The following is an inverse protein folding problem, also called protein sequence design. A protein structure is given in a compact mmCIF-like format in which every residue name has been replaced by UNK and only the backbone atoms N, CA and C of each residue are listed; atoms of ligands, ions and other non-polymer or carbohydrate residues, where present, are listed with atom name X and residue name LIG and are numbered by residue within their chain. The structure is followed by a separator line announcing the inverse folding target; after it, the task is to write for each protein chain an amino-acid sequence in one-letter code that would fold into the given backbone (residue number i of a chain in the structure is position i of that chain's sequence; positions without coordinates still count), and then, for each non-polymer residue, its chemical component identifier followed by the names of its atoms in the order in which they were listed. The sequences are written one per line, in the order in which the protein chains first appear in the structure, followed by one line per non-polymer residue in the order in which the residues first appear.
data_IF_038246816475
#
_entry.id   IF_038246816475
#
_cell.length_a   1.000
_cell.length_b   1.000
_cell.length_c   1.000
_cell.angle_alpha   90.00
_cell.angle_beta   90.00
_cell.angle_gamma   90.00
#
_symmetry.space_group_name_H-M   'P 1'
#
loop_
_entity.id
_entity.type
_entity.pdbx_description
1 polymer ?
#
# COMPACT_ATOMS: atom_id res chain seq x y z
N UNK A 1 -1.45 2.39 68.43
CA UNK A 1 -2.23 1.87 66.92
C UNK A 1 -1.85 3.00 66.16
N UNK A 2 -0.45 2.02 65.10
CA UNK A 2 -0.01 3.23 64.01
C UNK A 2 -1.11 2.92 62.64
N UNK A 3 -1.38 3.77 62.02
CA UNK A 3 -1.61 4.07 60.64
C UNK A 3 -0.51 3.76 59.99
N UNK A 4 0.32 3.25 59.30
CA UNK A 4 1.03 3.42 57.57
C UNK A 4 0.17 3.31 56.87
N UNK A 5 0.81 4.85 55.94
CA UNK A 5 -0.33 5.37 54.66
C UNK A 5 0.89 4.35 54.23
N UNK A 6 0.43 4.06 53.03
CA UNK A 6 0.94 3.23 51.92
C UNK A 6 0.86 4.15 50.88
N UNK A 7 2.26 5.15 50.42
CA UNK A 7 2.48 5.82 49.07
C UNK A 7 2.49 4.54 48.48
N UNK A 8 1.54 5.01 46.93
CA UNK A 8 1.55 4.35 45.89
C UNK A 8 2.45 5.54 44.96
N UNK A 9 3.38 5.18 44.75
CA UNK A 9 4.35 5.45 43.54
C UNK A 9 4.10 5.50 42.50
N UNK A 10 3.27 6.13 41.16
CA UNK A 10 2.34 6.24 40.14
C UNK A 10 3.83 6.19 39.41
N UNK A 11 4.18 5.10 39.19
CA UNK A 11 5.47 4.72 37.88
C UNK A 11 4.82 5.61 36.92
N UNK A 12 5.56 6.43 35.99
CA UNK A 12 5.10 7.56 35.28
C UNK A 12 5.44 6.26 33.93
N UNK A 13 4.64 6.28 33.05
CA UNK A 13 4.60 5.50 31.72
C UNK A 13 5.67 6.35 31.11
N UNK A 14 7.19 6.04 31.11
CA UNK A 14 8.11 6.40 29.85
C UNK A 14 7.69 6.43 28.72
N UNK A 15 7.34 7.23 27.55
CA UNK A 15 6.93 7.49 26.59
C UNK A 15 8.13 6.72 25.89
N UNK A 16 8.49 5.84 24.97
CA UNK A 16 9.23 5.28 24.56
C UNK A 16 9.12 5.88 22.76
N UNK A 17 9.69 7.20 22.91
CA UNK A 17 10.01 7.80 21.59
C UNK A 17 11.09 6.70 20.62
N UNK A 18 10.69 5.63 20.27
CA UNK A 18 11.52 4.75 19.58
C UNK A 18 12.23 5.28 18.69
N UNK A 19 13.42 6.07 18.77
CA UNK A 19 14.04 5.97 17.47
C UNK A 19 13.88 5.11 16.23
N UNK A 20 13.30 5.91 14.74
CA UNK A 20 12.72 5.25 13.67
C UNK A 20 13.18 3.95 13.50
N UNK A 21 12.58 3.02 12.96
CA UNK A 21 13.03 1.40 12.75
C UNK A 21 14.36 1.65 11.78
N UNK A 22 15.27 1.97 11.78
CA UNK A 22 16.64 2.08 10.62
C UNK A 22 15.97 0.59 9.52
N UNK A 23 16.16 0.60 8.82
CA UNK A 23 16.16 -0.57 7.99
C UNK A 23 17.36 -0.27 7.78
N UNK A 24 18.25 -1.61 7.37
CA UNK A 24 19.53 -2.00 6.83
C UNK A 24 19.45 -1.25 5.52
N UNK A 25 20.58 -0.53 5.12
CA UNK A 25 20.96 0.19 4.23
C UNK A 25 21.20 -0.66 3.11
N UNK A 26 19.96 -0.88 1.71
CA UNK A 26 19.83 -1.93 0.42
C UNK A 26 21.27 -1.43 0.11
N UNK A 27 21.90 -2.24 -0.43
CA UNK A 27 22.91 -2.23 -1.40
C UNK A 27 22.52 -0.70 -2.68
N UNK A 28 23.28 0.25 -2.88
CA UNK A 28 23.14 0.97 -4.32
C UNK A 28 22.56 0.45 -5.47
N UNK A 29 21.46 1.22 -6.07
CA UNK A 29 20.76 0.98 -6.65
C UNK A 29 19.47 -0.25 -7.05
N UNK A 30 19.34 -0.96 -6.12
CA UNK A 30 17.88 -1.67 -6.24
C UNK A 30 16.73 -1.17 -5.00
N UNK A 31 15.65 -1.63 -5.43
CA UNK A 31 14.34 -1.09 -4.33
C UNK A 31 13.42 -2.00 -3.85
N UNK A 32 12.79 -2.12 -3.17
CA UNK A 32 11.89 -3.00 -2.55
C UNK A 32 10.88 -2.07 -3.02
N UNK A 33 9.42 -2.39 -3.00
CA UNK A 33 8.11 -1.88 -3.52
C UNK A 33 7.21 -2.72 -2.43
N UNK A 34 6.52 -1.78 -1.80
CA UNK A 34 4.85 -2.89 -1.16
C UNK A 34 3.32 -1.59 -1.79
N UNK A 35 2.64 -2.61 -2.36
CA UNK A 35 1.24 -2.33 -2.90
C UNK A 35 0.40 -2.58 -1.63
N UNK A 36 -0.36 -2.10 -0.87
CA UNK A 36 -1.22 -2.74 0.44
C UNK A 36 -2.70 -1.78 0.22
N UNK A 37 -3.74 -2.12 0.38
CA UNK A 37 -4.91 -1.82 0.42
C UNK A 37 -5.42 -1.85 2.55
N UNK A 38 -4.98 -1.08 2.63
CA UNK A 38 -5.01 -1.13 4.55
C UNK A 38 -6.48 -0.58 5.28
N UNK A 39 -6.99 -0.90 4.24
CA UNK A 39 -8.57 -0.82 4.77
C UNK A 39 -8.79 0.28 5.75
N UNK A 40 -7.91 1.45 5.47
CA UNK A 40 -8.27 2.62 6.49
C UNK A 40 -7.73 1.98 8.10
N UNK A 41 -6.89 0.95 7.83
CA UNK A 41 -6.25 0.80 9.50
C UNK A 41 -7.47 0.34 10.60
N UNK A 42 -8.49 -0.33 9.76
CA UNK A 42 -9.49 -0.79 10.61
C UNK A 42 -9.63 -2.25 11.03
N UNK A 43 -8.44 -2.94 10.68
CA UNK A 43 -8.56 -4.57 10.74
C UNK A 43 -9.85 -5.41 10.10
N UNK A 44 -8.83 -6.45 10.14
CA UNK A 44 -10.42 -7.57 9.65
C UNK A 44 -9.95 -8.83 10.17
N UNK A 45 -11.23 -10.01 10.56
CA UNK A 45 -12.62 -8.68 10.43
C UNK A 45 -12.75 -7.61 11.54
N UNK A 46 -13.29 -6.80 11.18
CA UNK A 46 -13.63 -5.16 12.15
C UNK A 46 -13.76 -5.59 13.51
N UNK A 47 -12.54 -4.79 14.10
CA UNK A 47 -12.79 -4.51 15.46
C UNK A 47 -13.73 -4.05 15.82
N UNK A 48 -14.02 -4.84 16.97
CA UNK A 48 -15.48 -4.20 17.84
C UNK A 48 -14.77 -3.22 18.73
N UNK A 49 -15.15 -2.03 18.21
CA UNK A 49 -14.39 -0.50 19.54
C UNK A 49 -15.28 -0.52 20.47
N UNK A 50 -16.58 -1.03 20.48
CA UNK A 50 -17.48 -1.19 21.71
C UNK A 50 -16.89 -1.99 22.76
N UNK A 51 -16.04 -3.12 22.59
CA UNK A 51 -14.77 -3.83 23.57
C UNK A 51 -13.89 -2.87 24.17
N UNK A 52 -13.67 -2.92 25.01
CA UNK A 52 -11.79 -2.84 25.46
C UNK A 52 -10.96 -2.81 24.70
N UNK A 53 -10.93 -4.82 24.22
CA UNK A 53 -9.48 -5.29 23.32
C UNK A 53 -9.99 -4.46 22.50
N UNK A 54 -11.21 -4.47 21.26
CA UNK A 54 -10.97 -3.86 20.12
C UNK A 54 -10.83 -2.55 20.28
N UNK A 55 -10.84 -1.36 21.27
CA UNK A 55 -10.76 0.03 21.21
C UNK A 55 -9.25 0.29 21.15
N UNK A 56 -8.37 -0.68 21.91
CA UNK A 56 -7.11 -1.50 22.60
C UNK A 56 -6.26 -1.23 21.31
N UNK A 57 -7.00 -2.20 20.16
CA UNK A 57 -5.97 -2.80 18.93
C UNK A 57 -6.48 -1.72 17.81
N UNK A 58 -7.60 -1.45 17.86
CA UNK A 58 -7.50 -0.18 17.12
C UNK A 58 -6.70 1.21 17.16
N UNK A 59 -6.75 1.18 18.63
CA UNK A 59 -5.48 2.70 19.04
C UNK A 59 -4.34 2.30 18.00
N UNK A 60 -3.75 0.88 18.39
CA UNK A 60 -2.46 0.64 18.06
C UNK A 60 -2.44 0.12 16.37
N UNK A 61 -3.31 0.19 15.85
CA UNK A 61 -3.37 -0.15 13.88
C UNK A 61 -2.09 0.34 13.63
N UNK A 62 -1.78 1.66 13.45
CA UNK A 62 -0.97 2.55 13.07
C UNK A 62 0.25 1.70 13.40
N UNK A 63 0.86 1.82 14.47
CA UNK A 63 1.66 1.28 14.98
C UNK A 63 2.05 0.06 14.51
N UNK A 64 1.20 -1.10 14.57
CA UNK A 64 1.31 -2.54 14.27
C UNK A 64 1.12 -2.79 12.66
N UNK A 65 0.60 -1.98 11.64
CA UNK A 65 0.95 -1.76 9.93
C UNK A 65 2.32 -1.20 10.19
N UNK A 66 2.95 -0.22 10.79
CA UNK A 66 4.26 0.50 10.88
C UNK A 66 5.17 -0.97 10.74
N UNK A 67 4.86 -1.62 11.92
CA UNK A 67 5.82 -2.41 12.79
C UNK A 67 6.19 -3.70 11.85
N UNK A 68 4.80 -4.07 11.16
CA UNK A 68 4.78 -5.02 9.77
C UNK A 68 5.58 -5.16 9.03
N UNK A 69 5.46 -3.91 8.42
CA UNK A 69 6.38 -3.11 6.85
C UNK A 69 7.61 -3.06 7.35
N UNK A 70 7.89 -2.53 8.23
CA UNK A 70 9.61 -2.73 8.97
C UNK A 70 10.24 -3.85 8.59
N UNK A 71 9.44 -5.38 8.57
CA UNK A 71 10.24 -6.40 8.31
C UNK A 71 10.74 -6.68 7.08
N UNK A 72 9.71 -5.69 6.27
CA UNK A 72 10.42 -6.26 4.56
C UNK A 72 11.42 -4.86 4.53
N UNK A 73 11.63 -3.89 5.30
CA UNK A 73 12.57 -2.75 4.74
C UNK A 73 12.18 -2.42 3.58
N UNK A 74 11.10 -1.56 3.22
CA UNK A 74 10.46 -1.44 1.86
C UNK A 74 11.25 0.38 1.96
N UNK A 75 11.13 0.43 0.57
CA UNK A 75 11.75 1.64 -0.21
C UNK A 75 10.54 2.67 -0.61
N UNK A 76 9.67 2.06 -1.10
CA UNK A 76 8.47 2.56 -1.73
C UNK A 76 7.40 1.80 -0.81
N UNK A 77 6.00 2.31 -0.65
CA UNK A 77 4.77 1.75 0.28
C UNK A 77 3.59 2.55 -0.62
N UNK A 78 2.46 1.87 -1.36
CA UNK A 78 1.64 2.83 -1.54
C UNK A 78 0.18 2.12 -0.80
N UNK A 79 -0.45 2.66 -0.25
CA UNK A 79 -1.64 2.50 0.29
C UNK A 79 -3.22 2.76 -0.55
N UNK A 80 -3.97 1.89 -1.01
CA UNK A 80 -5.37 2.16 -0.95
C UNK A 80 -6.20 2.10 0.31
N UNK A 81 -7.58 2.61 -0.14
CA UNK A 81 -8.32 3.18 1.61
C UNK A 81 -6.73 3.42 2.52
N UNK A 82 -6.61 4.26 2.62
CA UNK A 82 -5.87 5.11 3.15
C UNK A 82 -6.40 5.39 4.65
N UNK A 83 -5.86 5.36 5.64
CA UNK A 83 -6.09 6.11 6.81
C UNK A 83 -6.35 8.18 6.63
N UNK A 84 -6.76 8.43 7.80
CA UNK A 84 -6.56 10.06 7.24
C UNK A 84 -5.28 10.23 7.48
N UNK A 85 -4.87 11.52 6.91
CA UNK A 85 -3.38 11.87 6.47
C UNK A 85 -2.68 11.86 7.86
N UNK A 86 -3.00 12.03 9.33
CA UNK A 86 -2.32 11.95 10.21
C UNK A 86 -1.77 10.53 10.32
N UNK A 87 -2.72 9.61 10.18
CA UNK A 87 -2.63 7.97 10.50
C UNK A 87 -1.26 7.95 9.64
N UNK A 88 -1.37 7.93 8.39
CA UNK A 88 -0.62 7.65 7.43
C UNK A 88 0.67 8.28 7.77
N UNK A 89 0.95 9.66 8.14
CA UNK A 89 2.11 10.54 8.26
C UNK A 89 2.52 9.56 9.53
N UNK A 90 2.33 9.13 10.83
CA UNK A 90 2.42 8.19 11.90
C UNK A 90 2.95 6.93 11.17
N UNK A 91 2.37 6.18 10.30
CA UNK A 91 3.20 5.23 9.63
C UNK A 91 4.43 5.51 9.13
N UNK A 92 4.39 6.77 8.26
CA UNK A 92 5.66 6.88 7.59
C UNK A 92 6.69 7.26 7.96
N UNK A 93 6.39 8.30 9.65
CA UNK A 93 7.54 8.51 10.36
C UNK A 93 7.86 7.30 11.10
N UNK A 94 6.89 6.42 11.69
CA UNK A 94 7.52 5.13 12.15
C UNK A 94 7.95 4.31 11.49
N UNK A 95 8.43 4.34 9.93
CA UNK A 95 9.13 3.45 8.92
C UNK A 95 10.23 4.25 8.55
N UNK A 96 10.42 5.61 9.01
CA UNK A 96 11.48 6.45 8.80
C UNK A 96 11.65 7.28 7.62
N UNK A 97 10.48 7.63 6.80
CA UNK A 97 10.47 7.48 5.63
C UNK A 97 9.23 8.93 4.77
N UNK A 98 9.61 9.63 3.90
CA UNK A 98 8.27 10.56 3.43
C UNK A 98 7.24 9.81 3.16
N UNK A 99 6.09 10.91 3.36
CA UNK A 99 5.11 10.63 2.27
C UNK A 99 4.20 11.93 1.57
N UNK A 100 3.12 11.32 0.60
CA UNK A 100 2.30 11.83 -0.01
C UNK A 100 0.81 10.90 0.46
N UNK A 101 -0.01 12.40 0.73
CA UNK A 101 -1.48 11.76 1.07
C UNK A 101 -2.69 12.38 -0.36
N UNK A 102 -3.46 11.89 -0.14
CA UNK A 102 -4.02 12.16 -1.46
C UNK A 102 -5.61 11.57 -1.71
N UNK A 103 -6.26 12.72 -1.17
CA UNK A 103 -7.92 12.69 -1.01
C UNK A 103 -8.72 12.28 -2.02
N UNK A 104 -9.63 11.34 -1.90
CA UNK A 104 -10.58 10.92 -2.61
C UNK A 104 -11.85 10.22 -1.80
N UNK A 105 -12.69 9.45 -2.01
CA UNK A 105 -13.74 8.68 -1.53
C UNK A 105 -13.50 7.72 -0.75
N UNK A 106 -12.09 7.16 -0.95
CA UNK A 106 -11.32 5.81 -0.59
C UNK A 106 -9.58 6.64 -0.47
N UNK A 107 -9.03 7.38 0.32
CA UNK A 107 -8.09 8.07 -0.06
C UNK A 107 -6.99 7.07 -0.19
N UNK A 108 -5.59 7.53 -1.07
CA UNK A 108 -4.83 6.55 -1.49
C UNK A 108 -3.67 7.71 -0.57
N UNK A 109 -1.99 6.78 -0.66
CA UNK A 109 -1.01 7.30 0.03
C UNK A 109 0.28 6.74 -0.64
N UNK A 110 1.11 7.48 -0.65
CA UNK A 110 2.52 7.27 -1.29
C UNK A 110 3.52 7.42 -0.08
N UNK A 111 4.32 6.30 0.19
CA UNK A 111 5.10 6.43 1.52
C UNK A 111 6.47 5.77 0.53
N UNK A 112 7.54 6.82 0.66
CA UNK A 112 8.86 6.75 -0.34
C UNK A 112 10.31 6.93 0.65
N UNK A 113 11.09 6.14 0.84
CA UNK A 113 12.59 6.83 0.64
C UNK A 113 13.16 7.61 -0.07
N UNK A 114 12.70 7.46 -0.91
CA UNK A 114 12.99 8.70 -2.41
C UNK A 114 12.44 10.08 -2.17
N UNK A 115 12.93 10.79 -1.90
CA UNK A 115 12.27 12.67 -2.30
C UNK A 115 10.80 12.38 -3.32
N UNK A 116 9.55 13.02 -2.76
CA UNK A 116 8.60 12.50 -3.76
C UNK A 116 8.86 13.95 -3.90
N UNK A 117 8.39 13.95 -5.59
CA UNK A 117 7.44 15.35 -6.28
C UNK A 117 6.60 15.22 -7.33
N UNK A 118 6.22 16.70 -8.25
CA UNK A 118 5.33 16.69 -9.10
C UNK A 118 4.05 15.06 -8.74
N UNK A 119 3.65 15.85 -7.75
CA UNK A 119 2.32 14.61 -6.77
C UNK A 119 0.77 15.52 -7.23
N UNK A 120 0.52 14.57 -8.36
CA UNK A 120 -0.87 14.56 -8.96
C UNK A 120 -1.69 13.98 -8.01
N UNK A 121 -3.10 14.47 -8.03
CA UNK A 121 -4.46 14.05 -7.29
C UNK A 121 -4.99 13.73 -8.62
N UNK A 122 -5.98 12.62 -9.35
CA UNK A 122 -6.71 12.50 -10.50
C UNK A 122 -7.82 11.64 -9.72
N UNK A 123 -7.74 11.72 -8.52
CA UNK A 123 -9.42 11.24 -7.83
C UNK A 123 -10.35 12.41 -7.58
N UNK A 124 -11.54 11.88 -7.81
CA UNK A 124 -12.84 12.86 -8.08
C UNK A 124 -12.88 13.48 -6.63
N UNK A 125 -12.52 14.71 -6.70
CA UNK A 125 -12.57 15.63 -5.35
C UNK A 125 -13.33 16.76 -5.29
N UNK A 126 -13.86 17.37 -6.95
CA UNK A 126 -14.83 18.25 -7.33
C UNK A 126 -15.62 17.54 -8.55
N UNK A 127 -15.88 18.27 -9.29
CA UNK A 127 -16.68 18.03 -10.30
C UNK A 127 -15.91 18.20 -11.94
N UNK A 128 -15.06 18.09 -11.93
CA UNK A 128 -13.70 18.15 -12.36
C UNK A 128 -13.60 16.72 -13.58
N UNK A 129 -13.89 15.45 -13.01
CA UNK A 129 -14.02 14.19 -13.39
C UNK A 129 -15.43 14.07 -14.05
N UNK A 130 -16.01 13.05 -14.58
CA UNK A 130 -17.25 12.79 -14.75
C UNK A 130 -17.65 11.89 -13.29
N UNK A 131 -19.06 11.87 -12.97
CA UNK A 131 -19.38 11.78 -11.75
C UNK A 131 -19.10 10.27 -11.27
N UNK A 132 -18.70 9.29 -11.82
CA UNK A 132 -18.20 7.90 -11.65
C UNK A 132 -16.96 7.52 -11.86
N UNK A 133 -16.46 8.12 -11.93
CA UNK A 133 -14.52 7.80 -12.59
C UNK A 133 -14.21 8.53 -11.24
N UNK A 134 -13.09 7.77 -11.00
CA UNK A 134 -12.29 7.65 -9.35
C UNK A 134 -12.74 8.09 -8.65
N UNK A 135 -13.91 7.80 -8.14
CA UNK A 135 -14.81 7.28 -6.83
C UNK A 135 -13.96 7.31 -5.45
N UNK A 136 -12.61 6.09 -6.00
CA UNK A 136 -11.84 6.07 -5.21
C UNK A 136 -10.62 6.97 -5.03
N UNK A 137 -9.66 6.24 -5.36
CA UNK A 137 -8.09 7.16 -5.41
C UNK A 137 -7.69 6.72 -6.88
N UNK A 138 -6.80 7.99 -7.87
CA UNK A 138 -6.07 7.73 -8.52
C UNK A 138 -4.61 8.95 -8.69
N UNK A 139 -3.68 8.45 -8.32
CA UNK A 139 -2.16 9.18 -7.76
C UNK A 139 -1.32 9.04 -8.60
N UNK A 140 -0.88 9.90 -9.09
CA UNK A 140 0.86 10.02 -9.18
C UNK A 140 1.68 11.11 -8.82
N UNK A 141 2.98 10.18 -8.81
CA UNK A 141 4.14 11.17 -7.84
C UNK A 141 5.29 10.74 -8.77
N UNK A 142 6.12 11.41 -8.82
CA UNK A 142 8.13 11.49 -9.52
C UNK A 142 8.68 10.93 -7.52
N UNK A 143 9.42 10.05 -8.06
CA UNK A 143 10.11 9.27 -6.80
C UNK A 143 11.55 9.61 -7.41
N UNK A 144 12.61 10.50 -6.74
CA UNK A 144 13.69 10.82 -7.17
C UNK A 144 15.00 9.57 -6.57
N UNK A 145 14.91 8.03 -7.44
CA UNK A 145 15.93 7.62 -7.69
C UNK A 145 17.56 7.77 -8.07
N UNK A 146 18.10 7.17 -6.89
CA UNK A 146 19.60 7.93 -7.41
C UNK A 146 20.32 7.29 -9.31
N UNK A 147 19.56 6.60 -9.46
CA UNK A 147 19.27 6.14 -11.09
C UNK A 147 18.81 6.55 -12.16
N UNK A 148 18.32 7.50 -11.55
CA UNK A 148 16.88 7.99 -12.22
C UNK A 148 15.94 8.54 -11.42
N UNK A 149 14.58 9.21 -12.29
CA UNK A 149 13.51 9.30 -11.87
C UNK A 149 12.36 8.39 -12.31
N UNK A 150 12.07 7.92 -10.60
CA UNK A 150 11.18 7.00 -11.16
C UNK A 150 9.39 7.81 -11.03
N UNK A 151 8.44 7.43 -12.60
CA UNK A 151 7.29 7.80 -12.51
C UNK A 151 6.29 7.06 -11.95
N UNK A 152 5.95 7.12 -10.31
CA UNK A 152 5.12 6.01 -9.75
C UNK A 152 3.45 6.68 -9.97
N UNK A 153 2.57 5.56 -10.10
CA UNK A 153 1.24 5.42 -10.19
C UNK A 153 0.84 4.79 -8.88
N UNK A 154 -0.27 5.06 -8.54
CA UNK A 154 -1.30 4.32 -7.59
C UNK A 154 -2.93 4.79 -7.60
N UNK A 155 -3.66 3.26 -7.83
CA UNK A 155 -4.86 3.54 -8.32
C UNK A 155 -5.85 2.74 -7.38
N UNK A 156 -7.05 3.04 -7.48
CA UNK A 156 -7.85 1.90 -6.12
C UNK A 156 -8.95 1.95 -7.41
N UNK A 157 -9.01 1.14 -8.15
CA UNK A 157 -10.55 1.34 -8.99
C UNK A 157 -11.48 0.72 -8.59
N UNK A 158 -12.81 0.80 -9.65
CA UNK A 158 -14.41 0.80 -9.10
C UNK A 158 -14.33 -0.98 -8.81
N UNK A 159 -14.97 -0.89 -7.54
CA UNK A 159 -14.68 -2.37 -7.40
C UNK A 159 -15.90 -3.53 -8.03
N UNK A 160 -16.65 -3.16 -8.54
CA UNK A 160 -18.02 -4.19 -8.97
C UNK A 160 -18.30 -3.62 -10.42
N UNK A 161 -18.35 -2.63 -10.99
CA UNK A 161 -18.78 -1.86 -11.93
C UNK A 161 -17.68 -2.06 -12.99
N UNK A 162 -17.76 -2.89 -13.87
CA UNK A 162 -16.45 -3.06 -15.38
C UNK A 162 -16.78 -1.55 -15.59
N UNK A 163 -17.83 -1.92 -16.34
CA UNK A 163 -17.59 -0.79 -17.24
C UNK A 163 -17.46 0.89 -16.43
N UNK A 164 -17.26 1.05 -15.57
CA UNK A 164 -16.68 1.81 -14.97
C UNK A 164 -14.80 1.88 -14.81
N UNK A 165 -14.73 0.56 -14.66
CA UNK A 165 -13.49 0.16 -13.81
C UNK A 165 -12.84 0.33 -15.88
N UNK A 166 -13.33 -0.12 -16.84
CA UNK A 166 -12.65 -0.04 -18.33
C UNK A 166 -12.30 1.55 -18.42
N UNK A 167 -13.18 2.49 -18.21
CA UNK A 167 -13.07 3.79 -18.42
C UNK A 167 -11.66 4.55 -17.89
N UNK A 168 -12.05 4.14 -16.37
CA UNK A 168 -10.68 4.23 -15.09
C UNK A 168 -9.88 3.64 -15.99
N UNK A 169 -9.41 2.61 -16.67
CA UNK A 169 -8.04 1.87 -16.99
C UNK A 169 -7.74 2.88 -18.49
N UNK A 170 -8.65 3.77 -19.12
CA UNK A 170 -8.65 4.15 -20.65
C UNK A 170 -7.76 5.43 -19.61
N UNK A 171 -8.38 6.52 -19.21
CA UNK A 171 -8.09 7.48 -18.10
C UNK A 171 -6.55 7.61 -17.58
N UNK A 172 -6.07 6.11 -16.66
CA UNK A 172 -5.18 5.78 -16.50
C UNK A 172 -3.83 5.46 -17.41
N UNK A 173 -4.19 4.97 -18.11
CA UNK A 173 -3.24 4.73 -19.78
C UNK A 173 -3.37 6.30 -20.36
N UNK A 174 -4.37 7.28 -20.58
CA UNK A 174 -3.74 8.17 -20.90
C UNK A 174 -2.70 8.70 -20.24
N UNK A 175 -2.83 9.05 -19.10
CA UNK A 175 -2.10 9.63 -17.93
C UNK A 175 -0.63 9.15 -17.27
N UNK A 176 -0.64 7.80 -18.03
CA UNK A 176 0.76 6.80 -18.62
C UNK A 176 1.27 7.41 -19.47
N UNK A 177 0.72 7.63 -20.33
CA UNK A 177 1.58 7.51 -21.79
C UNK A 177 2.88 8.00 -21.92
N UNK A 178 2.72 9.67 -21.74
CA UNK A 178 3.70 9.94 -21.68
C UNK A 178 5.19 9.65 -21.13
N UNK A 179 5.05 8.81 -19.74
CA UNK A 179 5.79 8.37 -19.16
C UNK A 179 6.46 6.98 -20.09
N UNK A 180 5.59 6.15 -20.84
CA UNK A 180 5.67 5.16 -21.41
C UNK A 180 6.47 5.32 -22.82
N UNK A 181 5.87 6.26 -23.28
CA UNK A 181 6.32 7.01 -24.35
C UNK A 181 8.10 7.37 -24.51
N UNK A 182 8.35 7.95 -23.02
CA UNK A 182 9.64 8.25 -23.16
C UNK A 182 10.59 7.00 -22.63
N UNK A 183 10.27 5.58 -22.33
CA UNK A 183 10.37 4.59 -22.05
C UNK A 183 11.45 4.79 -20.99
N UNK A 184 11.20 5.74 -19.85
CA UNK A 184 11.54 5.85 -18.53
C UNK A 184 10.87 5.36 -17.24
N UNK A 185 11.45 4.74 -16.17
CA UNK A 185 10.90 3.48 -15.63
C UNK A 185 9.82 4.47 -15.04
N UNK A 186 8.44 3.36 -15.21
CA UNK A 186 7.33 3.37 -14.60
C UNK A 186 6.76 2.69 -13.51
N UNK A 187 6.18 2.80 -12.69
CA UNK A 187 5.72 1.77 -11.25
C UNK A 187 4.61 2.05 -11.06
N UNK A 188 3.59 1.16 -11.50
CA UNK A 188 1.78 1.18 -10.92
C UNK A 188 1.89 0.18 -10.35
N UNK A 189 0.85 0.50 -9.63
CA UNK A 189 0.34 -0.57 -7.99
C UNK A 189 -0.87 0.09 -7.35
N UNK A 190 -1.60 -0.85 -7.15
CA UNK A 190 -3.10 -1.26 -6.33
C UNK A 190 -3.81 -1.98 -6.56
N UNK A 191 -5.37 -1.84 -5.53
CA UNK A 191 -5.79 -2.62 -5.85
C UNK A 191 -6.96 -2.45 -7.19
N UNK A 192 -6.73 -2.93 -8.32
CA UNK A 192 -7.32 -2.85 -9.44
C UNK A 192 -8.54 -3.59 -9.64
N UNK A 193 -9.30 -4.28 -8.64
CA UNK A 193 -10.52 -4.62 -8.75
C UNK A 193 -11.11 -5.84 -9.88
N UNK A 194 -9.82 -6.20 -10.46
CA UNK A 194 -10.09 -6.81 -11.60
C UNK A 194 -9.43 -8.24 -11.42
N UNK A 195 -9.46 -9.53 -11.88
CA UNK A 195 -8.99 -10.71 -12.22
C UNK A 195 -8.04 -10.64 -13.19
N UNK A 196 -6.61 -11.66 -13.61
CA UNK A 196 -5.83 -11.60 -14.35
C UNK A 196 -6.45 -11.97 -15.38
N UNK A 197 -6.98 -12.85 -15.77
CA UNK A 197 -8.13 -12.95 -16.85
C UNK A 197 -9.33 -12.03 -17.43
N UNK A 198 -9.48 -10.79 -16.48
CA UNK A 198 -10.25 -9.74 -17.31
C UNK A 198 -10.04 -8.89 -18.26
N UNK A 199 -10.88 -8.20 -18.92
CA UNK A 199 -10.07 -6.78 -19.89
C UNK A 199 -8.96 -6.24 -19.55
N UNK A 200 -9.52 -5.92 -18.40
CA UNK A 200 -8.25 -4.68 -17.74
C UNK A 200 -7.01 -4.92 -18.08
N UNK A 201 -6.75 -6.07 -17.57
CA UNK A 201 -5.39 -6.73 -17.13
C UNK A 201 -4.98 -6.62 -18.73
N UNK A 202 -5.10 -7.53 -19.91
CA UNK A 202 -4.67 -7.23 -21.09
C UNK A 202 -4.21 -5.74 -22.02
N UNK A 203 -5.47 -5.13 -21.13
CA UNK A 203 -4.96 -3.41 -21.81
C UNK A 203 -3.51 -2.70 -20.89
N UNK A 204 -2.95 -3.37 -19.87
CA UNK A 204 -2.15 -2.90 -19.18
C UNK A 204 -0.80 -3.73 -20.26
N UNK A 205 -1.33 -5.26 -20.63
CA UNK A 205 0.19 -5.87 -20.94
C UNK A 205 0.19 -5.10 -22.30
N UNK A 206 -1.12 -4.56 -22.96
CA UNK A 206 -0.75 -4.27 -24.50
C UNK A 206 -0.42 -2.61 -24.34
N UNK A 207 -0.58 -2.08 -23.21
CA UNK A 207 0.71 -0.83 -23.26
C UNK A 207 1.67 -0.70 -22.76
N UNK A 208 2.56 -2.16 -22.88
CA UNK A 208 3.98 -2.62 -22.40
C UNK A 208 4.09 -2.42 -21.33
N UNK A 209 3.30 -2.90 -20.00
CA UNK A 209 3.59 -3.06 -18.28
C UNK A 209 3.60 -4.81 -18.33
N UNK A 210 4.58 -4.69 -17.57
CA UNK A 210 4.86 -6.09 -17.28
C UNK A 210 4.37 -6.37 -15.90
N UNK A 211 3.59 -7.22 -15.83
CA UNK A 211 3.07 -8.02 -14.17
C UNK A 211 4.51 -8.16 -13.39
N UNK A 212 5.05 -7.57 -12.11
CA UNK A 212 5.58 -7.58 -11.33
C UNK A 212 5.47 -9.62 -11.09
N UNK A 213 4.77 -9.88 -10.59
CA UNK A 213 4.35 -11.31 -10.10
C UNK A 213 4.48 -12.25 -10.91
N UNK A 214 3.50 -11.93 -12.14
CA UNK A 214 3.30 -12.96 -13.58
C UNK A 214 5.42 -13.22 -13.94
N UNK A 215 6.17 -12.45 -13.49
CA UNK A 215 7.68 -12.25 -14.36
C UNK A 215 8.30 -13.07 -13.35
N UNK A 216 7.72 -12.92 -11.93
CA UNK A 216 8.85 -13.36 -11.07
C UNK A 216 8.31 -14.95 -10.34
N UNK A 217 6.68 -15.26 -10.90
CA UNK A 217 6.43 -16.43 -10.61
C UNK A 217 5.88 -17.86 -11.84
N UNK A 218 5.38 -18.13 -11.96
CA UNK A 218 4.71 -19.08 -12.57
C UNK A 218 3.43 -19.76 -11.38
N UNK A 219 2.83 -18.68 -10.53
CA UNK A 219 2.01 -19.26 -9.51
C UNK A 219 1.30 -17.73 -8.55
N UNK A 220 1.20 -16.91 -9.24
CA UNK A 220 1.18 -15.64 -8.53
C UNK A 220 0.16 -15.66 -7.45
N UNK A 221 0.36 -15.35 -5.87
CA UNK A 221 -0.19 -15.23 -4.73
C UNK A 221 -1.72 -15.11 -4.93
N UNK A 222 -2.48 -15.16 -4.61
CA UNK A 222 -3.66 -14.47 -4.18
C UNK A 222 -3.72 -13.27 -3.45
N UNK A 223 -4.72 -12.58 -3.38
CA UNK A 223 -4.74 -11.21 -2.58
C UNK A 223 -5.40 -10.61 -1.47
N UNK A 224 -7.02 -11.38 -1.83
CA UNK A 224 -8.11 -11.12 -0.95
C UNK A 224 -8.72 -12.40 -0.66
N UNK A 225 -9.40 -12.55 0.59
CA UNK A 225 -9.28 -12.30 1.44
C UNK A 225 -7.84 -12.62 2.60
N UNK A 226 -7.87 -12.21 3.42
CA UNK A 226 -6.63 -12.10 4.21
C UNK A 226 -6.57 -13.00 5.20
N UNK A 227 -7.80 -13.72 5.44
CA UNK A 227 -8.33 -14.95 6.02
C UNK A 227 -8.44 -16.29 5.28
N UNK A 228 -9.21 -16.10 3.96
CA UNK A 228 -8.80 -17.24 2.60
C UNK A 228 -8.55 -16.50 1.52
N UNK A 229 -7.50 -16.31 1.23
CA UNK A 229 -7.05 -15.81 -0.03
C UNK A 229 -7.64 -16.39 -1.60
N UNK A 230 -8.51 -15.89 -1.95
CA UNK A 230 -9.47 -16.68 -3.54
C UNK A 230 -8.88 -15.74 -4.44
N UNK A 231 -8.77 -14.68 -4.54
CA UNK A 231 -8.75 -13.68 -5.45
C UNK A 231 -7.48 -13.02 -5.55
N UNK A 232 -6.78 -12.75 -6.98
CA UNK A 232 -5.95 -11.59 -6.77
C UNK A 232 -6.48 -10.28 -8.07
N UNK A 233 -6.09 -9.33 -6.80
CA UNK A 233 -7.22 -8.14 -7.81
C UNK A 233 -5.78 -7.06 -7.10
N UNK A 234 -5.00 -6.92 -6.35
CA UNK A 234 -3.65 -6.11 -5.73
C UNK A 234 -2.87 -6.57 -6.97
N UNK A 235 -2.21 -5.36 -8.02
CA UNK A 235 -0.82 -5.53 -8.58
C UNK A 235 0.38 -4.95 -8.57
N UNK A 236 1.54 -5.09 -8.90
CA UNK A 236 2.74 -3.93 -9.01
C UNK A 236 2.83 -4.66 -10.69
N UNK A 237 2.88 -3.57 -11.51
CA UNK A 237 3.21 -3.45 -12.85
C UNK A 237 4.75 -2.58 -12.61
N UNK A 238 5.33 -2.70 -13.99
CA UNK A 238 6.87 -2.13 -14.14
C UNK A 238 6.50 -1.71 -15.42
N UNK A 239 6.75 -0.71 -16.31
CA UNK A 239 6.66 -0.27 -17.26
C UNK A 239 8.64 0.50 -17.89
N UNK A 240 8.46 0.46 -19.23
CA UNK A 240 9.48 1.13 -19.82
C UNK A 240 10.94 0.56 -19.14
N UNK A 241 11.92 0.96 -18.76
CA UNK A 241 13.28 0.41 -17.98
C UNK A 241 13.20 -0.15 -16.70
N UNK A 242 12.24 -0.06 -16.27
CA UNK A 242 12.20 -0.84 -15.27
C UNK A 242 11.37 -2.25 -15.16
N UNK A 243 10.71 -2.54 -16.33
CA UNK A 243 10.38 -3.94 -16.51
C UNK A 243 11.18 -5.09 -16.53
N UNK A 244 12.50 -4.71 -17.76
CA UNK A 244 13.65 -5.94 -17.43
C UNK A 244 14.44 -5.78 -15.38
N UNK A 245 14.21 -4.85 -14.76
CA UNK A 245 14.85 -4.67 -13.21
C UNK A 245 13.89 -5.97 -12.44
N UNK A 246 12.42 -6.40 -12.78
CA UNK A 246 12.02 -7.21 -12.17
C UNK A 246 12.66 -8.52 -11.49
N UNK A 247 13.12 -8.18 -10.24
CA UNK A 247 13.70 -9.70 -9.70
C UNK A 247 12.74 -10.74 -8.74
N UNK A 248 12.30 -9.87 -7.67
CA UNK A 248 10.97 -10.80 -7.13
C UNK A 248 9.77 -10.63 -6.76
N UNK A 249 8.97 -10.79 -7.19
CA UNK A 249 7.01 -10.52 -5.88
C UNK A 249 6.73 -11.87 -5.91
N UNK A 250 5.99 -11.21 -4.78
CA UNK A 250 5.21 -12.32 -4.14
C UNK A 250 3.95 -11.79 -3.34
N UNK A 251 3.13 -12.38 -2.50
CA UNK A 251 1.98 -12.08 -1.82
C UNK A 251 2.80 -12.06 -0.23
N UNK A 252 2.56 -11.53 0.68
CA UNK A 252 2.97 -11.66 2.04
C UNK A 252 1.91 -12.24 3.13
N UNK A 253 1.14 -13.57 2.44
CA UNK A 253 0.43 -14.16 3.75
C UNK A 253 1.11 -14.68 4.80
N UNK A 254 1.59 -14.07 5.52
CA UNK A 254 2.03 -14.15 7.06
C UNK A 254 2.25 -12.79 7.97
N UNK A 255 2.59 -13.27 8.95
CA UNK A 255 2.88 -12.53 10.33
C UNK A 255 1.16 -12.09 10.16
N UNK A 256 1.10 -10.72 10.83
CA UNK A 256 0.17 -9.96 11.28
C UNK A 256 -1.08 -9.51 9.72
N UNK A 257 -0.11 -9.49 8.37
CA UNK A 257 -1.08 -9.19 7.43
C UNK A 257 -2.16 -10.55 7.29
N UNK A 258 -2.57 -11.57 7.88
CA UNK A 258 -3.10 -12.70 7.97
C UNK A 258 -4.05 -12.96 9.24
N UNK A 259 -5.40 -13.90 9.17
CA UNK A 259 -5.81 -13.91 10.49
C UNK A 259 -4.98 -15.24 10.99
N UNK A 260 -4.63 -15.62 12.49
CA UNK A 260 -4.49 -16.91 12.79
C UNK A 260 -5.44 -18.01 12.90
N UNK A 261 -5.41 -19.24 12.17
CA UNK A 261 -6.47 -19.69 12.18
C UNK A 261 -6.74 -20.63 13.55
N UNK A 262 -5.72 -20.82 14.55
CA UNK A 262 -5.84 -21.15 15.74
C UNK A 262 -6.25 -21.04 16.51
N UNK A 263 -5.95 -19.04 16.49
CA UNK A 263 -6.89 -18.26 17.70
C UNK A 263 -8.17 -17.49 16.51
N UNK A 264 -9.47 -18.04 17.24
CA UNK A 264 -10.65 -17.35 17.16
C UNK A 264 -10.91 -15.36 17.38
N UNK A 265 -9.89 -15.20 17.92
CA UNK A 265 -9.69 -13.92 18.66
C UNK A 265 -8.82 -13.35 17.42
N UNK A 266 -8.25 -13.94 16.89
CA UNK A 266 -7.18 -12.87 15.97
C UNK A 266 -7.78 -11.95 14.90
N UNK A 267 -6.71 -11.11 14.13
CA UNK A 267 -7.55 -10.31 13.20
C UNK A 267 -6.17 -10.04 12.42
N UNK A 268 -6.26 -9.63 10.95
CA UNK A 268 -5.37 -9.35 9.94
C UNK A 268 -5.37 -7.39 9.84
N UNK A 269 -4.20 -7.24 9.94
CA UNK A 269 -4.21 -5.81 9.46
C UNK A 269 -5.24 -5.03 8.28
N UNK A 270 -5.76 -6.15 7.62
CA UNK A 270 -6.26 -5.66 6.31
C UNK A 270 -7.12 -6.96 5.98
N UNK A 271 -8.20 -6.75 4.94
CA UNK A 271 -8.87 -7.87 4.64
C UNK A 271 -7.77 -8.15 3.19
N UNK A 272 -7.17 -7.35 2.79
CA UNK A 272 -6.47 -7.39 1.51
C UNK A 272 -4.83 -7.95 2.53
N UNK A 273 -4.13 -8.59 1.23
CA UNK A 273 -2.57 -9.56 1.60
C UNK A 273 -1.96 -7.84 0.71
N UNK A 274 -0.74 -7.86 1.52
CA UNK A 274 0.09 -6.64 0.41
C UNK A 274 1.27 -7.63 -0.63
N UNK A 275 1.29 -7.12 -1.86
CA UNK A 275 1.88 -7.01 -2.56
C UNK A 275 3.36 -6.79 -2.28
N UNK A 276 4.26 -7.43 -2.25
CA UNK A 276 6.09 -7.11 -2.27
C UNK A 276 6.30 -7.62 -3.70
N UNK A 277 7.19 -6.21 -4.34
CA UNK A 277 8.16 -6.59 -5.61
C UNK A 277 9.59 -6.22 -5.12
N UNK A 278 10.63 -6.69 -5.74
CA UNK A 278 12.01 -6.24 -5.72
C UNK A 278 12.38 -6.07 -6.90
N UNK A 279 13.52 -5.01 -7.34
CA UNK A 279 13.86 -4.69 -8.40
C UNK A 279 15.19 -4.23 -8.50
N UNK A 280 16.24 -4.78 -9.43
CA UNK A 280 17.63 -4.82 -9.46
C UNK A 280 18.40 -3.48 -9.67
N UNK A 281 19.55 -3.02 -9.65
CA UNK A 281 20.12 -2.57 -9.72
C UNK A 281 20.10 -1.88 -11.53
#
# INVERSE_FOLDING_TARGET
MNRRAFLVTSAAASAFLGAPLRAPAQPAGGFTTISYNVLACRGYPYLDTDTERGARAAAQMADRVAMELALYSPDIVTFQESPAEAVAEQIANALGLSHAWFPGGFPGTIISRFPISNSVNHSKTDDSHPADLFTRHFCQASLRHPDGEITLFSAHLHPSDAAVREREVTAILEAMKPALDAGGPVLFQGDLNHAPDGPEYARWEAAGLVDAATRASDAPGMTIRSDKPSRRIDYIWAGGALASRIRDCRVLFEGAFRTNPDDPGSFALSDHLPVLARFAD
#
